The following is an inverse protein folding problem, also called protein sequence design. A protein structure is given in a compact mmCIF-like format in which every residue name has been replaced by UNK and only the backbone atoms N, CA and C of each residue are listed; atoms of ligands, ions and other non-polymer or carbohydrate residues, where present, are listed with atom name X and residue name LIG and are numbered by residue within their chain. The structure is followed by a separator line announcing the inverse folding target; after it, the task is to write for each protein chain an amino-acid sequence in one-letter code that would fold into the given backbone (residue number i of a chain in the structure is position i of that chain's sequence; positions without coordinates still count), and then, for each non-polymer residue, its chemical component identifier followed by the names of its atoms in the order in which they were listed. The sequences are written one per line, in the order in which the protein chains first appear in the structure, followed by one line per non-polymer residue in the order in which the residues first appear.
data_IF_812406914782
#
_entry.id   IF_812406914782
#
_cell.length_a   1.000
_cell.length_b   1.000
_cell.length_c   1.000
_cell.angle_alpha   90.00
_cell.angle_beta   90.00
_cell.angle_gamma   90.00
#
_symmetry.space_group_name_H-M   'P 1'
#
loop_
_entity.id
_entity.type
_entity.pdbx_description
1 polymer ?
#
# COMPACT_ATOMS: atom_id res chain seq x y z
N UNK A 1 -12.14 7.95 8.87
CA UNK A 1 -12.11 6.61 8.27
C UNK A 1 -11.17 5.77 8.67
N UNK A 2 -11.01 4.95 9.31
CA UNK A 2 -9.64 3.85 9.53
C UNK A 2 -9.49 3.02 8.57
N UNK A 3 -8.56 2.33 8.45
CA UNK A 3 -7.73 1.64 7.61
C UNK A 3 -8.51 0.02 7.30
N UNK A 4 -9.43 -0.48 8.71
CA UNK A 4 -9.93 -1.10 8.64
C UNK A 4 -11.52 -1.42 7.66
N UNK A 5 -11.41 0.04 7.68
CA UNK A 5 -12.87 0.71 6.53
C UNK A 5 -12.69 0.05 5.66
N UNK A 6 -11.30 0.53 5.06
CA UNK A 6 -10.96 0.25 3.94
C UNK A 6 -9.95 -1.31 3.28
N UNK A 7 -10.77 -2.63 4.23
CA UNK A 7 -10.51 -3.79 4.20
C UNK A 7 -9.00 -3.98 4.66
N UNK A 8 -8.35 -3.56 5.35
CA UNK A 8 -6.79 -3.41 5.70
C UNK A 8 -7.63 -4.96 7.05
N UNK A 9 -6.12 -6.19 7.43
CA UNK A 9 -6.62 -6.61 8.05
C UNK A 9 -5.92 -5.51 10.09
N UNK A 10 -6.08 -6.12 10.37
CA UNK A 10 -5.87 -5.31 12.17
C UNK A 10 -4.46 -5.50 12.27
N UNK A 11 -3.95 -6.48 11.85
CA UNK A 11 -2.69 -6.85 12.08
C UNK A 11 -1.77 -5.05 11.24
N UNK A 12 -2.00 -4.92 9.78
CA UNK A 12 -1.83 -3.78 9.46
C UNK A 12 -1.86 -2.46 9.77
N UNK A 13 -2.96 -2.57 10.70
CA UNK A 13 -3.48 -1.28 11.52
C UNK A 13 -2.79 -1.32 12.70
N UNK A 14 -2.50 -2.25 13.16
CA UNK A 14 -1.33 -2.39 14.48
C UNK A 14 0.19 -1.57 14.16
N UNK A 15 0.59 -2.20 12.66
CA UNK A 15 1.85 -2.16 12.62
C UNK A 15 1.58 -0.47 11.90
N UNK A 16 0.88 -0.20 11.08
CA UNK A 16 0.27 1.23 10.67
C UNK A 16 0.74 2.23 11.69
N UNK A 17 -0.23 1.56 13.01
CA UNK A 17 0.05 2.27 13.99
C UNK A 17 1.38 2.99 14.86
N UNK A 18 1.88 2.09 14.71
CA UNK A 18 3.85 1.65 15.42
C UNK A 18 4.49 2.77 14.44
N UNK A 19 4.16 3.10 13.21
CA UNK A 19 4.64 4.24 12.08
C UNK A 19 4.25 5.25 12.78
N UNK A 20 3.12 5.38 13.35
CA UNK A 20 2.23 6.86 13.88
C UNK A 20 1.32 7.35 12.51
N UNK A 21 1.40 6.05 11.69
CA UNK A 21 0.18 6.26 10.63
C UNK A 21 -1.35 5.62 10.85
N UNK A 22 -1.97 6.75 11.76
CA UNK A 22 -3.51 6.07 12.94
C UNK A 22 -4.56 6.35 11.38
N UNK A 23 -4.74 7.46 10.12
CA UNK A 23 -5.52 7.52 9.49
C UNK A 23 -5.30 7.74 7.97
N UNK A 24 -6.03 7.21 7.53
CA UNK A 24 -5.76 6.97 5.76
C UNK A 24 -5.74 7.74 5.56
N UNK A 25 -4.59 8.71 4.11
CA UNK A 25 -4.70 9.99 3.46
C UNK A 25 -6.08 9.67 2.87
N UNK A 26 -6.37 10.81 1.69
CA UNK A 26 -7.40 11.08 0.87
C UNK A 26 -7.48 10.49 0.18
N UNK A 27 -6.03 10.25 -0.80
CA UNK A 27 -5.30 9.14 -1.74
C UNK A 27 -5.83 7.59 -1.42
N UNK A 28 -4.90 7.85 0.08
CA UNK A 28 -5.52 6.25 0.40
C UNK A 28 -6.62 5.81 0.49
N UNK A 29 -7.76 6.41 1.00
CA UNK A 29 -9.48 6.12 0.98
C UNK A 29 -10.12 5.56 0.13
N UNK A 30 -9.20 6.56 -1.40
CA UNK A 30 -10.02 6.35 -2.65
C UNK A 30 -9.00 5.10 -3.23
N UNK A 31 -8.13 5.23 -3.36
CA UNK A 31 -7.08 3.70 -4.28
C UNK A 31 -7.19 2.61 -3.17
N UNK A 32 -7.23 2.61 -2.09
CA UNK A 32 -7.09 1.18 -1.30
C UNK A 32 -8.07 0.22 -1.66
N UNK A 33 -9.58 -0.05 -1.77
CA UNK A 33 -10.79 -0.33 -2.22
C UNK A 33 -10.20 -0.54 -3.73
N UNK A 34 -10.30 0.29 -4.73
CA UNK A 34 -10.14 0.23 -5.94
C UNK A 34 -8.95 -0.94 -6.24
N UNK A 35 -7.79 -0.92 -5.59
CA UNK A 35 -6.92 -2.11 -5.84
C UNK A 35 -7.15 -3.31 -5.45
N UNK A 36 -7.50 -3.26 -4.29
CA UNK A 36 -7.97 -4.35 -3.48
C UNK A 36 -9.07 -5.26 -4.33
N UNK A 37 -10.02 -4.57 -4.94
CA UNK A 37 -10.87 -5.41 -5.85
C UNK A 37 -10.23 -5.90 -7.21
N UNK A 38 -8.69 -5.86 -7.27
CA UNK A 38 -7.87 -6.31 -8.39
C UNK A 38 -8.49 -5.48 -9.85
N UNK A 39 -9.02 -4.29 -9.84
CA UNK A 39 -9.55 -3.21 -11.30
C UNK A 39 -8.51 -2.36 -11.78
N UNK A 40 -8.17 -2.45 -12.69
CA UNK A 40 -6.92 -1.28 -12.98
C UNK A 40 -7.28 0.00 -12.63
N UNK A 41 -6.36 0.74 -12.29
CA UNK A 41 -6.34 1.93 -11.91
C UNK A 41 -5.39 3.33 -12.36
N UNK A 42 -6.18 4.45 -12.45
CA UNK A 42 -4.98 5.34 -12.85
C UNK A 42 -5.13 6.41 -11.29
N UNK A 43 -3.93 6.07 -10.64
CA UNK A 43 -3.99 7.04 -9.02
C UNK A 43 -3.03 8.32 -9.66
N UNK A 44 -3.50 9.60 -9.34
CA UNK A 44 -2.83 10.75 -9.39
C UNK A 44 -3.08 11.53 -8.42
N UNK A 45 -2.47 12.07 -7.95
CA UNK A 45 -2.20 13.00 -6.54
C UNK A 45 -0.55 13.87 -6.29
N UNK A 46 -0.46 14.82 -5.53
CA UNK A 46 0.19 15.52 -5.12
C UNK A 46 1.86 14.44 -4.44
N UNK A 47 3.01 14.87 -4.78
CA UNK A 47 4.03 14.21 -4.25
C UNK A 47 3.74 14.20 -2.54
N UNK A 48 4.14 13.70 -1.33
CA UNK A 48 4.12 13.25 0.19
C UNK A 48 2.79 13.05 0.31
N UNK A 49 1.41 13.06 -0.55
CA UNK A 49 0.32 12.35 0.34
C UNK A 49 0.26 11.07 0.57
N UNK A 50 0.91 10.07 0.36
CA UNK A 50 0.92 8.92 1.27
C UNK A 50 0.44 7.72 -0.25
N UNK A 51 0.81 8.47 -1.17
CA UNK A 51 -0.11 7.31 -2.71
C UNK A 51 1.26 5.98 -2.58
N UNK A 52 2.06 6.30 -2.08
CA UNK A 52 3.03 4.84 -2.05
C UNK A 52 2.32 3.31 -1.38
N UNK A 53 1.95 3.86 0.13
CA UNK A 53 1.02 3.06 0.82
C UNK A 53 -0.52 2.81 0.13
N UNK A 54 -0.81 3.83 -0.99
CA UNK A 54 -2.03 3.25 -1.29
C UNK A 54 -2.18 2.49 -2.40
N UNK A 55 -1.31 2.07 -2.59
CA UNK A 55 -0.86 1.06 -3.93
C UNK A 55 -0.48 -0.57 -3.34
N UNK A 56 0.46 0.07 -2.13
CA UNK A 56 1.48 -0.91 -1.78
C UNK A 56 0.40 -1.77 -0.84
N UNK A 57 -0.17 -1.31 0.24
CA UNK A 57 -1.25 -1.64 1.30
C UNK A 57 -2.08 -3.00 0.58
N UNK A 58 -2.73 -2.97 -0.10
CA UNK A 58 -4.05 -3.65 -0.71
C UNK A 58 -2.97 -4.76 -1.45
N UNK A 59 -1.70 -4.38 -1.98
CA UNK A 59 -0.94 -5.57 -2.40
C UNK A 59 -0.39 -6.99 -1.93
N UNK A 60 0.20 -6.32 -0.48
CA UNK A 60 0.84 -6.64 0.94
C UNK A 60 -0.57 -7.36 1.29
N UNK A 61 -1.53 -7.09 1.52
CA UNK A 61 -2.65 -7.74 2.03
C UNK A 61 -3.55 -8.71 1.36
N UNK A 62 -3.65 -8.72 0.13
CA UNK A 62 -3.37 -9.91 -0.65
C UNK A 62 -2.23 -10.99 -1.39
N UNK A 63 -1.40 -10.78 -0.41
CA UNK A 63 0.17 -11.63 -0.69
C UNK A 63 -0.44 -12.70 0.03
N UNK A 64 -0.21 -13.66 -0.86
CA UNK A 64 0.13 -14.96 -0.41
C UNK A 64 1.61 -15.54 -0.04
N UNK A 65 1.66 -15.65 1.40
CA UNK A 65 3.30 -15.67 2.07
C UNK A 65 3.68 -17.31 2.10
N UNK A 66 2.60 -18.34 1.59
CA UNK A 66 2.55 -20.02 1.01
C UNK A 66 3.36 -20.20 0.09
N UNK A 67 2.88 -19.24 -0.69
CA UNK A 67 3.50 -19.12 -2.59
C UNK A 67 4.57 -18.79 -3.11
N UNK A 68 5.65 -19.50 -3.49
CA UNK A 68 7.32 -18.97 -3.37
C UNK A 68 6.77 -18.33 -5.15
N UNK A 69 6.04 -17.82 -6.03
CA UNK A 69 6.06 -17.52 -6.99
C UNK A 69 5.84 -15.86 -7.17
N UNK A 70 6.04 -15.49 -8.10
CA UNK A 70 6.39 -13.84 -8.36
C UNK A 70 4.67 -13.45 -8.75
N UNK A 71 4.03 -12.41 -7.44
CA UNK A 71 3.01 -12.84 -7.29
C UNK A 71 2.62 -10.70 -7.52
N UNK A 72 3.22 -10.11 -7.08
CA UNK A 72 3.31 -8.56 -7.68
C UNK A 72 4.35 -8.01 -8.34
N UNK A 73 4.76 -7.11 -9.00
CA UNK A 73 5.67 -6.46 -9.72
C UNK A 73 5.52 -4.72 -9.56
N UNK A 74 6.49 -3.94 -8.91
CA UNK A 74 6.58 -2.62 -9.29
C UNK A 74 7.73 -1.84 -9.73
N UNK A 75 7.23 -1.29 -11.05
CA UNK A 75 8.56 -0.92 -11.62
C UNK A 75 8.12 0.55 -11.49
N UNK A 76 9.57 1.09 -11.45
CA UNK A 76 10.00 2.56 -11.13
C UNK A 76 11.16 3.17 -12.36
N UNK A 77 11.04 4.39 -12.56
CA UNK A 77 12.24 5.11 -13.49
C UNK A 77 13.32 4.85 -12.86
N UNK A 78 13.66 5.21 -11.89
CA UNK A 78 15.09 4.85 -11.12
C UNK A 78 15.45 3.98 -10.30
N UNK A 79 16.23 4.01 -9.86
CA UNK A 79 17.18 2.59 -8.60
C UNK A 79 16.77 3.35 -7.52
N UNK A 80 17.05 4.14 -6.98
CA UNK A 80 16.91 5.55 -5.67
C UNK A 80 15.36 5.14 -5.45
N UNK A 81 14.75 5.44 -6.66
CA UNK A 81 13.10 5.48 -6.10
C UNK A 81 12.58 3.74 -5.59
N UNK A 82 13.28 2.90 -6.50
CA UNK A 82 13.18 1.26 -6.35
C UNK A 82 13.32 0.98 -4.62
N UNK A 83 14.32 1.57 -4.26
CA UNK A 83 15.03 1.68 -3.05
C UNK A 83 14.21 2.42 -1.75
N UNK A 84 13.55 3.40 -2.49
CA UNK A 84 13.04 3.94 -1.17
C UNK A 84 11.68 3.52 -0.85
N UNK A 85 10.75 3.15 -2.13
CA UNK A 85 9.90 2.26 -1.84
C UNK A 85 9.69 1.05 -1.27
N UNK A 86 11.04 0.16 -1.64
CA UNK A 86 11.64 -1.06 -0.70
C UNK A 86 11.92 -1.12 0.77
N UNK A 87 12.13 0.45 1.31
CA UNK A 87 12.43 0.67 2.59
C UNK A 87 10.66 1.11 3.31
N UNK A 88 9.73 1.29 2.50
CA UNK A 88 8.50 1.30 2.93
C UNK A 88 7.67 -0.06 3.46
N UNK A 89 8.77 -1.10 2.89
CA UNK A 89 8.02 -2.35 2.74
C UNK A 89 9.13 -3.28 4.02
N UNK A 90 9.88 -2.61 4.79
CA UNK A 90 10.51 -3.13 6.08
C UNK A 90 10.31 -3.03 7.45
N UNK A 91 10.07 -3.89 7.89
CA UNK A 91 9.17 -3.80 9.15
C UNK A 91 10.63 -3.14 10.09
#
# INVERSE_FOLDING_TARGET
MDFNALGMSSAWVEALATEGIRQPTQIQQHAIPVVMEGRDAYISSETGTGKTLAYLLPLLERLDTAAKTLQFMVLVPTHELALQIQQQMRP
#
